data_IF_832713085100
#
_entry.id   IF_832713085100
#
_cell.length_a   1.000
_cell.length_b   1.000
_cell.length_c   1.000
_cell.angle_alpha   90.00
_cell.angle_beta   90.00
_cell.angle_gamma   90.00
#
_symmetry.space_group_name_H-M   'P 1'
#
loop_
_entity.id
_entity.type
_entity.pdbx_description
1 polymer ?
#
# COMPACT_ATOMS: atom_id res chain seq x y z
N UNK A 1 23.09 74.57 -44.62
CA UNK A 1 22.74 73.37 -45.09
C UNK A 1 23.03 71.91 -44.13
N UNK A 2 22.77 72.03 -42.71
CA UNK A 2 23.39 70.54 -42.05
C UNK A 2 21.71 69.61 -42.03
N UNK A 3 22.28 68.75 -42.60
CA UNK A 3 21.55 67.52 -42.93
C UNK A 3 20.07 66.72 -42.02
N UNK A 4 19.15 67.25 -42.72
CA UNK A 4 18.07 66.53 -42.02
C UNK A 4 18.30 64.69 -42.46
N UNK A 5 19.13 64.34 -42.81
CA UNK A 5 19.25 62.44 -42.86
C UNK A 5 20.32 62.28 -41.68
N UNK A 6 20.33 62.64 -40.50
CA UNK A 6 21.29 62.10 -39.50
C UNK A 6 20.39 61.86 -38.42
N UNK A 7 18.99 62.30 -37.88
CA UNK A 7 18.30 62.61 -37.26
C UNK A 7 17.14 61.33 -37.56
N UNK A 8 16.44 60.86 -39.02
CA UNK A 8 16.13 59.54 -39.40
C UNK A 8 16.78 58.30 -38.90
N UNK A 9 18.14 58.26 -39.23
CA UNK A 9 18.89 57.17 -38.84
C UNK A 9 18.95 56.86 -37.29
N UNK A 10 19.01 58.36 -36.24
CA UNK A 10 19.16 57.97 -34.79
C UNK A 10 17.48 57.53 -34.49
N UNK A 11 16.62 58.03 -34.75
CA UNK A 11 15.45 57.25 -34.55
C UNK A 11 14.70 55.72 -34.82
N UNK A 12 15.27 55.47 -36.07
CA UNK A 12 15.01 53.87 -36.80
C UNK A 12 15.94 53.32 -35.59
N UNK A 13 17.42 53.61 -35.46
CA UNK A 13 18.70 52.82 -34.02
C UNK A 13 17.54 52.96 -33.09
N UNK A 14 17.19 53.61 -32.36
CA UNK A 14 16.54 53.95 -30.82
C UNK A 14 14.99 52.77 -30.95
N UNK A 15 14.36 53.19 -32.40
CA UNK A 15 12.93 52.27 -32.51
C UNK A 15 13.30 51.32 -32.38
N UNK A 16 14.54 50.22 -32.73
CA UNK A 16 14.94 48.86 -32.41
C UNK A 16 15.80 48.58 -31.94
N UNK A 17 16.40 49.03 -30.95
CA UNK A 17 16.81 49.02 -29.45
C UNK A 17 15.62 48.64 -28.63
N UNK A 18 14.53 49.66 -28.54
CA UNK A 18 13.88 49.54 -27.80
C UNK A 18 12.79 48.07 -27.90
N UNK A 19 12.23 47.58 -29.35
CA UNK A 19 11.87 46.77 -29.39
C UNK A 19 12.95 45.65 -29.28
N UNK A 20 14.15 45.28 -29.00
CA UNK A 20 14.69 44.11 -28.74
C UNK A 20 14.96 44.18 -27.07
N UNK A 21 14.83 45.64 -26.56
CA UNK A 21 14.74 45.48 -24.88
C UNK A 21 13.68 44.80 -24.46
N UNK A 22 12.26 45.03 -25.43
CA UNK A 22 10.90 44.91 -25.02
C UNK A 22 11.40 43.48 -25.08
N UNK A 23 11.64 42.77 -26.05
CA UNK A 23 11.34 41.40 -26.51
C UNK A 23 12.57 40.23 -25.38
N UNK A 24 13.85 41.05 -24.74
CA UNK A 24 14.13 40.06 -23.82
C UNK A 24 14.09 40.21 -22.25
N UNK A 25 12.77 41.54 -22.45
CA UNK A 25 11.92 41.66 -20.90
C UNK A 25 10.56 40.93 -20.83
N UNK A 26 10.02 39.91 -22.01
CA UNK A 26 9.21 39.00 -22.26
C UNK A 26 10.33 37.81 -22.38
N UNK A 27 11.25 37.47 -22.76
CA UNK A 27 11.85 36.13 -22.25
C UNK A 27 12.21 35.71 -21.04
N UNK A 28 12.38 36.42 -19.97
CA UNK A 28 12.89 36.75 -18.70
C UNK A 28 11.67 35.97 -17.88
N UNK A 29 10.36 36.92 -18.03
CA UNK A 29 8.86 36.25 -17.21
C UNK A 29 8.60 35.00 -17.89
N UNK A 30 8.48 33.91 -18.69
CA UNK A 30 8.64 32.91 -18.95
C UNK A 30 9.61 32.02 -18.81
N UNK A 31 10.58 31.94 -17.91
CA UNK A 31 10.93 31.32 -17.28
C UNK A 31 11.42 30.95 -16.03
N UNK A 32 10.34 31.99 -15.63
CA UNK A 32 10.00 31.82 -13.92
C UNK A 32 8.63 31.07 -13.58
N UNK A 33 8.30 30.96 -14.94
CA UNK A 33 6.70 29.70 -14.05
C UNK A 33 7.48 28.64 -14.70
N UNK A 34 7.76 28.05 -13.54
CA UNK A 34 7.88 26.47 -13.61
C UNK A 34 6.53 26.06 -13.13
N UNK A 35 6.09 25.17 -13.96
CA UNK A 35 4.90 24.41 -14.24
C UNK A 35 4.35 23.94 -12.93
N UNK A 36 3.02 24.45 -12.60
CA UNK A 36 2.74 24.31 -11.24
C UNK A 36 2.83 22.56 -10.53
N UNK A 37 2.49 21.57 -11.50
CA UNK A 37 3.02 20.73 -11.81
C UNK A 37 4.35 19.84 -11.15
N UNK A 38 5.33 20.49 -11.79
CA UNK A 38 6.63 20.26 -11.37
C UNK A 38 6.94 20.60 -9.65
N UNK A 39 6.02 21.53 -9.05
CA UNK A 39 6.39 22.26 -7.67
C UNK A 39 5.81 21.20 -6.47
N UNK A 40 4.38 20.47 -7.29
CA UNK A 40 3.85 19.46 -6.59
C UNK A 40 4.55 18.52 -6.43
N UNK A 41 5.04 17.65 -7.63
CA UNK A 41 5.74 16.43 -7.28
C UNK A 41 7.16 16.53 -6.67
N UNK A 42 7.58 17.95 -6.40
CA UNK A 42 8.80 17.92 -6.04
C UNK A 42 8.58 17.59 -4.54
N UNK A 43 7.35 18.28 -3.85
CA UNK A 43 6.70 18.11 -2.28
C UNK A 43 6.35 16.96 -2.00
N UNK A 44 5.40 16.50 -3.34
CA UNK A 44 4.97 14.83 -2.65
C UNK A 44 6.05 13.73 -3.10
N UNK A 45 6.13 13.01 -1.35
CA UNK A 45 7.19 12.52 -1.40
C UNK A 45 6.57 10.94 -1.93
N UNK A 46 5.21 10.58 -2.21
CA UNK A 46 4.84 9.47 -3.20
C UNK A 46 5.58 9.52 -4.26
N UNK A 47 5.66 10.19 -5.31
CA UNK A 47 5.92 10.68 -6.03
C UNK A 47 7.41 10.89 -6.51
N UNK A 48 8.11 10.73 -5.70
CA UNK A 48 9.70 10.96 -5.52
C UNK A 48 10.31 9.75 -4.73
N UNK A 49 9.49 8.98 -4.04
CA UNK A 49 9.81 7.70 -3.02
C UNK A 49 8.36 6.90 -3.29
N UNK A 50 8.35 5.90 -4.42
CA UNK A 50 7.44 5.50 -4.55
C UNK A 50 7.30 4.26 -4.28
N UNK A 51 6.10 3.80 -3.74
CA UNK A 51 6.20 2.43 -3.35
C UNK A 51 5.88 1.77 -4.18
N UNK A 52 6.57 0.40 -4.34
CA UNK A 52 6.82 -0.65 -5.48
C UNK A 52 5.77 -1.48 -5.02
N UNK A 53 5.00 -2.47 -5.62
CA UNK A 53 4.40 -3.64 -5.93
C UNK A 53 4.91 -4.97 -6.63
N UNK A 54 5.09 -5.63 -5.30
CA UNK A 54 5.35 -7.49 -5.99
C UNK A 54 4.43 -8.07 -5.38
N UNK A 55 4.03 -9.20 -6.30
CA UNK A 55 3.39 -10.54 -6.01
C UNK A 55 4.01 -11.81 -5.12
N UNK A 56 4.03 -11.97 -4.26
CA UNK A 56 4.80 -12.68 -3.44
C UNK A 56 3.39 -14.32 -3.05
N UNK A 57 4.29 -15.91 -3.63
CA UNK A 57 3.50 -16.62 -3.26
C UNK A 57 3.39 -17.16 -2.24
N UNK A 58 2.08 -17.49 -1.56
CA UNK A 58 2.03 -18.06 -0.32
C UNK A 58 1.68 -19.34 -0.42
N UNK A 59 2.53 -20.54 0.03
CA UNK A 59 1.83 -21.72 -0.35
C UNK A 59 1.84 -22.64 1.06
N UNK A 60 0.93 -23.71 0.97
CA UNK A 60 0.32 -24.47 1.96
C UNK A 60 0.63 -25.93 1.21
N UNK A 61 1.70 -27.18 1.48
CA UNK A 61 1.64 -28.01 1.95
C UNK A 61 1.02 -29.20 2.48
N UNK A 62 0.41 -29.89 2.44
CA UNK A 62 -0.66 -30.95 3.32
C UNK A 62 -0.06 -32.19 2.61
N UNK A 63 0.66 -33.03 3.53
CA UNK A 63 1.18 -34.19 3.49
C UNK A 63 0.37 -34.97 3.83
N UNK A 64 -0.35 -36.32 2.95
CA UNK A 64 -1.24 -37.00 2.81
C UNK A 64 -0.29 -38.43 3.57
N UNK A 65 -0.62 -38.84 4.59
CA UNK A 65 0.08 -40.43 5.07
C UNK A 65 0.10 -41.56 3.93
N UNK A 66 0.39 -42.61 3.76
CA UNK A 66 -0.04 -43.41 2.61
C UNK A 66 -1.02 -44.54 2.87
N UNK A 67 -1.64 -44.61 3.96
CA UNK A 67 -2.84 -45.12 4.80
C UNK A 67 -3.84 -44.40 5.14
N UNK A 68 -3.97 -42.56 5.29
CA UNK A 68 -4.76 -42.34 5.60
C UNK A 68 -5.98 -41.86 4.87
N UNK A 69 -7.15 -42.48 5.28
CA UNK A 69 -8.15 -42.25 5.25
C UNK A 69 -9.10 -41.32 5.06
N UNK A 70 -8.49 -39.88 5.90
CA UNK A 70 -8.97 -38.60 5.72
C UNK A 70 -7.90 -37.63 6.54
N UNK A 71 -8.32 -36.31 6.29
CA UNK A 71 -7.32 -35.47 6.82
C UNK A 71 -7.91 -35.17 8.42
N UNK A 72 -6.52 -35.07 9.26
CA UNK A 72 -6.20 -34.76 10.61
C UNK A 72 -7.34 -33.57 10.89
N UNK A 73 -7.38 -32.85 12.05
CA UNK A 73 -8.12 -32.00 12.47
C UNK A 73 -7.27 -31.02 12.03
N UNK A 74 -6.19 -31.23 12.51
CA UNK A 74 -4.93 -29.88 11.99
C UNK A 74 -4.85 -29.38 10.94
N UNK A 75 -4.94 -30.64 10.26
CA UNK A 75 -4.76 -30.42 8.56
C UNK A 75 -6.07 -29.31 7.87
N UNK A 76 -7.04 -29.75 8.30
CA UNK A 76 -8.21 -29.64 8.05
C UNK A 76 -8.58 -28.17 8.40
N UNK A 77 -8.30 -27.98 9.65
CA UNK A 77 -7.79 -26.20 10.36
C UNK A 77 -7.14 -25.34 9.70
N UNK A 78 -6.17 -26.30 9.61
CA UNK A 78 -5.13 -25.93 9.01
C UNK A 78 -4.98 -24.92 7.21
N UNK A 79 -6.21 -25.82 6.27
CA UNK A 79 -6.67 -25.15 5.07
C UNK A 79 -7.52 -24.28 5.32
N UNK A 80 -8.66 -24.47 6.46
CA UNK A 80 -9.55 -23.47 6.62
C UNK A 80 -8.98 -21.74 6.85
N UNK A 81 -7.60 -22.42 7.47
CA UNK A 81 -7.00 -20.81 7.75
C UNK A 81 -6.38 -20.19 6.69
N UNK A 82 -6.01 -20.99 5.39
CA UNK A 82 -5.62 -20.67 4.29
C UNK A 82 -6.64 -19.83 3.75
N UNK A 83 -7.52 -21.21 3.44
CA UNK A 83 -8.46 -20.31 2.24
C UNK A 83 -8.97 -18.95 2.58
N UNK A 84 -9.23 -18.24 4.08
CA UNK A 84 -9.44 -17.56 4.76
C UNK A 84 -8.70 -16.79 4.80
N UNK A 85 -7.20 -16.70 4.28
CA UNK A 85 -6.33 -15.65 4.10
C UNK A 85 -6.12 -15.33 2.52
N UNK A 86 -6.37 -16.68 1.94
CA UNK A 86 -6.36 -15.97 0.69
C UNK A 86 -7.57 -15.43 0.27
N UNK A 87 -8.99 -15.43 1.03
CA UNK A 87 -9.95 -14.70 0.80
C UNK A 87 -9.65 -13.16 1.23
N UNK A 88 -8.85 -13.07 2.19
CA UNK A 88 -8.64 -11.59 2.42
C UNK A 88 -7.73 -10.79 1.67
N UNK A 89 -6.42 -11.30 1.32
CA UNK A 89 -5.48 -11.20 1.01
C UNK A 89 -5.12 -11.65 -0.35
N UNK A 90 -5.35 -12.74 -1.12
CA UNK A 90 -5.15 -13.17 -2.35
C UNK A 90 -5.42 -12.53 -3.42
N UNK A 91 -4.87 -12.26 -4.43
CA UNK A 91 -5.14 -12.01 -5.61
C UNK A 91 -5.05 -13.33 -6.73
N UNK A 92 -5.94 -13.20 -7.77
CA UNK A 92 -5.98 -14.42 -8.73
C UNK A 92 -6.90 -15.44 -8.61
N UNK A 93 -6.34 -16.57 -8.77
CA UNK A 93 -7.22 -18.06 -8.83
C UNK A 93 -6.10 -18.75 -7.34
N UNK A 94 -6.68 -19.38 -6.73
CA UNK A 94 -6.10 -20.57 -5.79
C UNK A 94 -5.71 -21.54 -7.04
N UNK A 95 -4.07 -22.03 -6.70
CA UNK A 95 -3.70 -22.79 -7.55
C UNK A 95 -3.89 -24.11 -6.53
N UNK A 96 -4.88 -25.29 -6.83
CA UNK A 96 -4.10 -26.76 -6.21
C UNK A 96 -3.54 -27.82 -6.46
N UNK A 97 -2.46 -27.69 -6.47
CA UNK A 97 -1.52 -28.88 -7.08
C UNK A 97 -1.44 -30.08 -6.33
N UNK A 98 -1.71 -31.64 -6.70
CA UNK A 98 -1.71 -32.83 -6.83
C UNK A 98 -0.45 -33.73 -7.16
N UNK A 99 0.45 -34.15 -6.47
CA UNK A 99 1.52 -34.64 -6.74
C UNK A 99 1.14 -36.00 -7.79
N UNK A 100 1.67 -35.89 -9.12
CA UNK A 100 1.29 -37.00 -9.81
C UNK A 100 1.09 -38.34 -9.56
N UNK A 101 1.96 -39.05 -8.58
CA UNK A 101 2.07 -40.57 -7.38
C UNK A 101 1.07 -40.65 -6.97
N UNK A 102 0.26 -39.48 -6.16
CA UNK A 102 -0.44 -39.28 -5.16
C UNK A 102 -2.01 -39.76 -5.67
N UNK A 103 -2.09 -39.95 -7.11
CA UNK A 103 -3.39 -39.99 -7.61
C UNK A 103 -4.63 -41.10 -7.66
N UNK A 104 -3.75 -41.92 -7.11
CA UNK A 104 -4.68 -43.60 -7.20
C UNK A 104 -4.90 -43.80 -5.91
N UNK A 105 -4.31 -43.03 -4.86
CA UNK A 105 -4.84 -43.46 -3.43
C UNK A 105 -5.92 -42.67 -2.64
N UNK A 106 -6.71 -43.77 -2.20
CA UNK A 106 -8.05 -43.21 -1.41
C UNK A 106 -8.13 -42.07 -0.41
N UNK A 107 -6.86 -41.66 0.47
CA UNK A 107 -6.60 -40.85 0.91
C UNK A 107 -6.54 -39.60 0.56
N UNK A 108 -5.73 -39.33 -1.03
CA UNK A 108 -5.61 -38.09 -1.83
C UNK A 108 -7.29 -37.92 -2.37
N UNK A 109 -8.18 -38.57 -2.60
CA UNK A 109 -9.93 -38.42 -2.86
C UNK A 109 -10.60 -37.73 -1.43
N UNK A 110 -10.48 -38.25 -0.66
CA UNK A 110 -10.81 -38.17 0.53
C UNK A 110 -10.55 -36.32 0.95
N UNK A 111 -9.42 -36.19 0.87
CA UNK A 111 -8.42 -35.17 1.13
C UNK A 111 -8.97 -33.76 -0.17
N UNK A 112 -9.09 -34.35 -1.28
CA UNK A 112 -9.90 -33.14 -2.63
C UNK A 112 -11.18 -33.12 -2.05
N UNK A 113 -12.16 -33.91 -1.57
CA UNK A 113 -13.37 -33.89 -1.19
C UNK A 113 -13.68 -32.75 -0.18
N UNK A 114 -13.04 -32.89 1.31
CA UNK A 114 -12.31 -32.16 2.41
C UNK A 114 -12.12 -30.84 1.91
N UNK A 115 -11.36 -30.96 1.12
CA UNK A 115 -10.93 -29.47 0.63
C UNK A 115 -12.19 -28.49 0.18
N UNK A 116 -12.71 -29.69 -0.95
CA UNK A 116 -13.87 -29.06 -2.03
C UNK A 116 -14.97 -28.58 -0.83
N UNK A 117 -15.43 -29.42 0.22
CA UNK A 117 -16.19 -29.09 1.19
C UNK A 117 -15.49 -27.45 1.65
N UNK A 118 -14.48 -27.55 2.42
CA UNK A 118 -13.43 -26.23 2.68
C UNK A 118 -13.93 -25.14 1.71
N UNK A 119 -14.09 -25.07 0.42
CA UNK A 119 -13.99 -24.26 -0.48
C UNK A 119 -15.01 -23.90 -0.88
N UNK A 120 -16.28 -24.45 -0.87
CA UNK A 120 -17.54 -24.25 -0.75
C UNK A 120 -18.17 -23.37 -0.11
N UNK A 121 -17.89 -24.02 1.48
CA UNK A 121 -18.34 -23.31 3.07
C UNK A 121 -17.72 -22.07 2.75
N UNK A 122 -16.57 -21.75 2.30
CA UNK A 122 -15.40 -20.58 2.31
C UNK A 122 -16.32 -19.80 1.45
N UNK A 123 -17.43 -19.96 0.37
CA UNK A 123 -18.01 -19.45 -0.53
C UNK A 123 -16.71 -19.34 -1.85
N UNK A 124 -15.76 -20.03 -2.37
CA UNK A 124 -14.77 -20.28 -2.86
C UNK A 124 -15.38 -20.34 -4.57
N UNK A 125 -15.75 -19.98 -5.71
CA UNK A 125 -16.10 -20.82 -6.58
C UNK A 125 -15.41 -21.32 -7.26
N UNK A 126 -15.40 -22.30 -8.11
CA UNK A 126 -14.82 -23.27 -8.90
C UNK A 126 -13.89 -22.62 -10.19
N UNK A 127 -14.20 -21.66 -10.63
CA UNK A 127 -13.58 -20.67 -11.27
C UNK A 127 -12.59 -19.68 -10.56
N UNK A 128 -12.52 -19.47 -9.80
CA UNK A 128 -11.38 -19.30 -8.53
C UNK A 128 -10.34 -20.40 -8.77
N UNK A 129 -10.62 -21.14 -8.53
CA UNK A 129 -9.74 -22.44 -8.52
C UNK A 129 -8.85 -22.81 -9.77
N UNK A 130 -7.60 -23.10 -9.66
CA UNK A 130 -6.80 -23.42 -10.58
C UNK A 130 -5.98 -25.02 -10.34
N UNK A 131 -6.75 -25.84 -10.58
CA UNK A 131 -6.32 -27.23 -10.67
C UNK A 131 -5.15 -27.82 -11.36
N UNK A 132 -3.95 -28.77 -10.81
CA UNK A 132 -2.57 -28.75 -11.34
C UNK A 132 -2.15 -29.81 -11.04
N UNK A 133 -1.09 -30.43 -11.50
CA UNK A 133 -0.50 -31.47 -11.00
C UNK A 133 1.20 -31.61 -11.07
N UNK A 134 1.90 -31.53 -10.23
CA UNK A 134 3.04 -31.64 -10.01
C UNK A 134 3.89 -32.64 -9.51
N UNK A 135 5.26 -32.81 -10.13
CA UNK A 135 6.64 -34.01 -10.39
C UNK A 135 6.91 -34.48 -8.73
N UNK A 136 6.47 -33.59 -7.85
CA UNK A 136 7.50 -33.48 -7.08
C UNK A 136 7.15 -35.11 -6.44
N UNK A 137 8.30 -35.99 -6.32
CA UNK A 137 8.29 -37.23 -5.94
C UNK A 137 8.63 -37.14 -4.48
N UNK A 138 7.74 -36.24 -3.41
CA UNK A 138 7.88 -36.53 -1.67
C UNK A 138 7.43 -37.75 -1.14
N UNK A 139 8.89 -38.42 -0.95
CA UNK A 139 9.06 -39.98 -0.61
C UNK A 139 8.19 -40.91 -0.53
N UNK A 140 7.16 -41.00 -1.47
CA UNK A 140 6.09 -41.87 -1.56
C UNK A 140 4.96 -41.14 -0.57
N UNK A 141 5.20 -40.12 -0.17
CA UNK A 141 3.61 -39.40 0.42
C UNK A 141 3.44 -38.47 -1.13
N UNK A 142 1.37 -38.48 -0.66
CA UNK A 142 0.68 -37.83 -1.41
C UNK A 142 0.70 -36.43 -0.83
N UNK A 143 1.13 -35.27 -2.03
CA UNK A 143 1.49 -34.16 -1.70
C UNK A 143 0.22 -32.99 -2.02
N UNK A 144 -0.94 -32.52 -1.31
CA UNK A 144 -1.34 -31.55 -2.33
C UNK A 144 -0.98 -29.93 -1.20
N UNK A 145 -1.04 -29.21 -2.42
CA UNK A 145 -0.71 -27.97 -2.34
C UNK A 145 -1.33 -27.13 -2.80
N UNK A 146 -1.45 -26.17 -1.49
CA UNK A 146 -2.39 -25.28 -2.50
C UNK A 146 -1.13 -23.56 -2.27
N UNK A 147 -1.76 -23.27 -3.21
CA UNK A 147 -0.93 -21.64 -3.48
C UNK A 147 -1.71 -20.59 -3.99
N UNK A 148 -1.38 -19.78 -3.57
CA UNK A 148 -2.25 -17.99 -4.61
C UNK A 148 -1.00 -16.99 -4.05
N UNK A 149 -1.09 -16.06 -5.35
CA UNK A 149 0.05 -14.73 -5.27
C UNK A 149 -1.14 -13.95 -4.11
N UNK A 150 -0.10 -13.24 -3.34
CA UNK A 150 -0.50 -11.96 -2.31
C UNK A 150 0.40 -10.94 -3.06
N UNK A 151 -0.31 -9.69 -2.83
CA UNK A 151 0.73 -8.36 -3.21
C UNK A 151 1.15 -7.76 -1.73
N UNK A 152 2.70 -7.46 -2.27
CA UNK A 152 3.42 -7.24 -0.93
C UNK A 152 3.73 -5.97 -1.69
N UNK A 153 3.95 -4.69 -0.90
CA UNK A 153 4.62 -3.45 -1.24
C UNK A 153 5.44 -3.55 -0.46
N UNK A 154 6.67 -3.09 -1.75
CA UNK A 154 8.16 -2.46 -1.67
C UNK A 154 8.50 -1.50 -1.18
N UNK A 155 9.30 -1.14 -0.34
CA UNK A 155 10.03 -0.10 0.28
C UNK A 155 10.63 0.56 -0.65
N UNK A 156 10.64 1.76 -0.86
CA UNK A 156 11.83 2.28 -1.93
C UNK A 156 13.11 2.29 -0.66
N UNK A 157 14.15 2.47 -1.47
CA UNK A 157 15.68 2.60 -1.18
C UNK A 157 15.93 3.80 -0.12
N UNK A 158 16.40 4.10 1.10
CA UNK A 158 16.76 5.19 1.44
C UNK A 158 18.11 5.22 1.81
N UNK A 159 18.64 6.68 2.41
CA UNK A 159 19.46 6.18 2.94
C UNK A 159 20.85 7.20 2.16
N UNK A 160 20.69 7.14 1.05
CA UNK A 160 21.82 8.35 0.51
C UNK A 160 22.20 9.70 0.61
N UNK A 161 22.75 10.27 1.48
CA UNK A 161 23.31 10.91 1.86
C UNK A 161 24.22 11.71 1.63
N UNK A 162 24.33 12.49 0.07
CA UNK A 162 25.52 12.62 -0.91
C UNK A 162 25.38 14.09 -0.46
N UNK A 163 25.09 14.90 0.17
CA UNK A 163 25.27 16.11 0.72
C UNK A 163 25.23 16.65 1.88
N UNK A 164 25.66 17.77 2.71
CA UNK A 164 25.79 18.07 3.83
C UNK A 164 25.08 19.64 3.24
N UNK A 165 23.66 19.11 4.21
CA UNK A 165 22.24 20.09 3.49
C UNK A 165 22.64 21.70 4.48
N UNK A 166 23.13 21.35 5.71
CA UNK A 166 23.58 22.50 6.59
C UNK A 166 24.20 23.64 5.49
N UNK A 167 24.71 23.42 4.48
CA UNK A 167 25.55 24.30 3.54
C UNK A 167 24.66 24.85 2.21
N UNK A 168 23.65 23.94 2.12
CA UNK A 168 23.38 24.60 0.83
C UNK A 168 22.46 25.43 1.00
N UNK A 169 22.41 26.88 0.45
CA UNK A 169 21.87 28.69 0.33
C UNK A 169 20.42 27.78 -0.45
N UNK A 170 19.89 26.98 -1.20
CA UNK A 170 18.83 27.21 -2.08
C UNK A 170 17.68 26.78 -1.41
N UNK A 171 17.88 25.97 -0.19
CA UNK A 171 16.62 25.90 0.62
C UNK A 171 15.85 24.77 0.03
N UNK A 172 16.31 24.21 -1.05
CA UNK A 172 15.80 22.74 -1.63
C UNK A 172 14.92 21.55 -0.55
N UNK A 173 14.40 21.18 -0.87
CA UNK A 173 14.39 19.78 -0.49
C UNK A 173 15.07 18.69 -0.60
N UNK A 174 15.38 18.50 0.12
CA UNK A 174 16.72 17.33 0.47
C UNK A 174 15.81 16.34 -0.24
N UNK A 175 16.85 15.46 -1.21
CA UNK A 175 16.46 14.22 -2.12
C UNK A 175 15.12 13.00 -1.07
N UNK A 176 16.22 12.77 0.09
CA UNK A 176 15.81 12.05 0.86
C UNK A 176 14.36 12.32 2.15
N UNK A 177 13.90 13.63 1.77
CA UNK A 177 12.30 13.73 2.30
C UNK A 177 11.93 13.09 1.67
N UNK A 178 11.27 12.35 2.75
CA UNK A 178 10.00 11.92 2.87
C UNK A 178 9.51 10.13 2.64
N UNK A 179 11.44 9.70 2.32
CA UNK A 179 11.72 8.48 1.63
C UNK A 179 11.62 7.35 3.02
N UNK A 180 11.56 8.00 4.34
CA UNK A 180 11.93 7.32 5.39
C UNK A 180 10.60 6.92 5.74
N UNK A 181 9.24 8.04 5.55
CA UNK A 181 8.10 8.01 5.45
C UNK A 181 7.29 6.75 4.65
N UNK A 182 7.67 7.05 3.51
CA UNK A 182 7.49 5.73 2.74
C UNK A 182 8.14 4.47 2.56
N UNK A 183 8.71 4.39 3.56
CA UNK A 183 9.36 3.15 3.76
C UNK A 183 8.73 2.33 4.47
N UNK A 184 8.04 3.70 5.76
CA UNK A 184 7.54 3.03 7.32
C UNK A 184 5.91 2.33 7.04
N UNK A 185 5.48 3.49 5.47
CA UNK A 185 4.36 2.94 5.07
C UNK A 185 4.10 1.77 4.40
N UNK A 186 5.39 1.64 3.82
CA UNK A 186 5.29 -0.01 2.98
C UNK A 186 5.58 -1.12 3.91
N UNK A 187 6.14 -0.96 5.18
CA UNK A 187 6.21 -2.11 6.44
C UNK A 187 5.41 -1.89 6.87
N UNK A 188 4.61 -0.92 7.59
CA UNK A 188 3.28 -1.25 8.14
C UNK A 188 2.21 -1.44 7.75
N UNK A 189 1.65 -1.67 5.94
CA UNK A 189 0.21 -2.18 5.62
C UNK A 189 0.44 -3.42 5.38
N UNK A 190 -1.02 -3.76 6.27
CA UNK A 190 -0.94 -5.33 5.73
C UNK A 190 -1.60 -5.67 5.10
N UNK A 191 -2.18 -5.01 4.12
CA UNK A 191 -2.66 -5.39 2.32
C UNK A 191 -1.82 -4.29 1.35
N UNK A 192 -1.25 -4.91 0.90
CA UNK A 192 -0.55 -3.39 -0.37
C UNK A 192 -1.49 -2.89 -1.52
N UNK A 193 -2.61 -4.11 -1.25
CA UNK A 193 -4.02 -3.31 -2.27
C UNK A 193 -4.39 -1.96 -1.81
N UNK A 194 -4.29 -1.90 -0.48
CA UNK A 194 -5.35 -1.07 0.34
C UNK A 194 -4.43 0.44 -0.08
N UNK A 195 -3.09 0.35 -0.08
CA UNK A 195 -2.52 1.26 -0.92
C UNK A 195 -2.73 1.81 -2.62
N UNK A 196 -3.32 0.82 -3.16
CA UNK A 196 -3.47 1.36 -4.68
C UNK A 196 -5.05 1.36 -4.50
N UNK A 197 -6.62 1.01 -3.86
CA UNK A 197 -7.74 1.19 -3.90
C UNK A 197 -8.13 1.21 -2.57
N UNK A 198 -8.60 2.05 -1.93
CA UNK A 198 -9.30 1.70 -0.58
C UNK A 198 -10.45 0.50 -0.53
N UNK A 199 -10.16 -0.26 0.30
CA UNK A 199 -10.97 -1.45 1.07
C UNK A 199 -12.75 -0.64 0.57
N UNK A 200 -13.49 -1.19 0.34
CA UNK A 200 -15.23 -1.17 0.56
C UNK A 200 -15.37 -0.98 2.13
N UNK A 201 -16.01 0.03 2.31
CA UNK A 201 -16.81 0.49 4.07
C UNK A 201 -17.62 -0.48 4.19
N UNK A 202 -16.89 -1.01 5.35
CA UNK A 202 -17.95 -1.83 6.07
C UNK A 202 -19.03 -1.41 7.15
N UNK A 203 -20.13 -1.75 6.97
CA UNK A 203 -21.45 -0.58 7.69
C UNK A 203 -20.83 -1.08 8.94
N UNK A 204 -20.97 0.19 10.06
CA UNK A 204 -20.75 0.16 10.88
C UNK A 204 -21.86 -0.57 12.03
N UNK A 205 -21.55 -1.42 12.99
CA UNK A 205 -22.51 -2.45 13.34
C UNK A 205 -23.52 -1.17 14.23
N UNK A 206 -25.17 -1.59 14.33
CA UNK A 206 -25.75 -0.85 14.43
C UNK A 206 -25.80 -0.35 16.11
N UNK A 207 -24.85 -1.13 16.84
CA UNK A 207 -24.86 -1.09 18.62
C UNK A 207 -23.73 0.14 18.76
N UNK A 208 -22.92 0.05 17.90
CA UNK A 208 -21.14 1.01 17.68
C UNK A 208 -22.13 2.40 17.51
N UNK A 209 -23.11 2.16 17.00
CA UNK A 209 -23.38 3.68 16.08
C UNK A 209 -24.64 4.34 17.18
N UNK A 210 -25.50 3.42 17.77
CA UNK A 210 -26.42 3.97 19.07
C UNK A 210 -25.84 4.56 19.86
N UNK A 211 -24.47 3.79 20.42
CA UNK A 211 -23.77 4.26 21.39
C UNK A 211 -23.11 5.88 21.58
N UNK A 212 -22.68 5.42 20.02
CA UNK A 212 -21.85 6.92 19.51
C UNK A 212 -23.25 8.35 19.15
N UNK A 213 -24.67 7.46 18.65
CA UNK A 213 -25.21 8.95 19.17
C UNK A 213 -26.02 9.02 20.17
N UNK A 214 -25.83 8.48 21.59
CA UNK A 214 -26.31 8.51 22.65
C UNK A 214 -25.49 9.22 23.33
N UNK A 215 -24.42 8.96 23.17
CA UNK A 215 -23.33 10.47 23.80
C UNK A 215 -22.75 11.35 23.09
N UNK A 216 -23.85 11.65 21.88
CA UNK A 216 -23.63 12.80 20.85
C UNK A 216 -25.02 13.42 21.51
N UNK A 217 -26.26 12.92 21.72
CA UNK A 217 -27.18 13.97 22.50
C UNK A 217 -27.20 13.81 23.50
N UNK A 218 -26.34 13.52 24.77
CA UNK A 218 -26.40 13.35 26.16
C UNK A 218 -24.68 13.56 26.72
N UNK A 219 -24.01 14.54 25.67
CA UNK A 219 -22.70 14.46 26.05
C UNK A 219 -22.60 14.27 27.61
N UNK A 220 -22.40 13.27 28.56
CA UNK A 220 -21.46 13.12 29.63
C UNK A 220 -20.19 13.96 29.35
N UNK A 221 -20.03 15.33 30.26
CA UNK A 221 -18.67 15.93 30.92
C UNK A 221 -18.40 14.78 31.09
N UNK A 222 -17.15 14.26 30.10
CA UNK A 222 -15.95 13.38 30.70
C UNK A 222 -15.19 14.32 31.78
N UNK A 223 -15.71 14.23 33.15
CA UNK A 223 -14.63 14.72 34.16
C UNK A 223 -13.10 14.44 33.95
N UNK A 224 -12.19 15.04 33.46
CA UNK A 224 -11.03 14.89 32.99
C UNK A 224 -10.26 14.46 34.24
N UNK A 225 -9.57 13.46 34.36
CA UNK A 225 -8.44 12.89 35.28
C UNK A 225 -7.63 14.09 36.29
N UNK A 226 -7.63 14.86 35.26
CA UNK A 226 -7.25 15.80 35.96
C UNK A 226 -7.46 16.91 37.29
N UNK A 227 -8.73 16.99 36.75
CA UNK A 227 -9.60 17.60 37.64
C UNK A 227 -9.92 17.18 39.20
N UNK A 228 -9.81 15.76 38.94
CA UNK A 228 -9.87 15.19 39.89
C UNK A 228 -8.89 14.84 40.75
N UNK A 229 -7.73 14.88 40.21
CA UNK A 229 -6.25 15.00 40.58
C UNK A 229 -5.98 16.57 41.91
N UNK A 230 -6.31 17.69 40.80
CA UNK A 230 -6.58 19.10 41.56
C UNK A 230 -7.54 19.19 42.49
N UNK A 231 -8.33 18.85 43.00
CA UNK A 231 -9.25 18.64 43.90
C UNK A 231 -8.62 17.92 45.39
N UNK A 232 -8.37 16.91 44.53
CA UNK A 232 -7.60 15.90 45.61
C UNK A 232 -6.20 16.38 46.40
N UNK A 233 -5.49 17.51 45.75
CA UNK A 233 -4.32 18.36 45.91
C UNK A 233 -4.81 19.63 47.09
N UNK A 234 -6.12 20.11 46.82
CA UNK A 234 -6.64 21.14 47.71
C UNK A 234 -6.87 20.35 49.18
N UNK A 235 -7.88 19.32 49.13
CA UNK A 235 -8.20 18.72 50.43
C UNK A 235 -7.04 18.55 51.31
N UNK A 236 -6.14 18.14 50.75
CA UNK A 236 -4.71 17.65 51.90
C UNK A 236 -3.92 18.82 52.23
N UNK A 237 -4.12 20.43 51.45
CA UNK A 237 -3.67 21.20 51.86
C UNK A 237 -3.88 22.11 53.15
N UNK A 238 -5.25 21.22 53.38
CA UNK A 238 -6.05 22.26 54.93
C UNK A 238 -6.02 21.40 55.62
N UNK A 239 -5.40 20.30 55.81
CA UNK A 239 -5.41 19.26 57.09
C UNK A 239 -3.81 19.87 57.73
#
# INVERSE_FOLDING_TARGET
MPSVVSRSRILSVAAVAAAVASLALVACEEQRRLPDYVAVSLNDTTMRHPIGFDERRVVLNVDLPPRASSLSHNQVADMQRFVARYKAEGVGRLAVSVASQAQAGVGTTHALDDLGRILKDAGVTPTQVAKSRHSDAHRGRALVRLSYARPTAMAPECGHWHRDIGRERERLHYPEFGCATQRNLAGMVANARDLQRPQDEQPRSAERRSQSWSKYIAPELSETTADTKAKAVETTKKQ
#
